data_IF_951430207455
#
_entry.id   IF_951430207455
#
_cell.length_a   1.000
_cell.length_b   1.000
_cell.length_c   1.000
_cell.angle_alpha   90.00
_cell.angle_beta   90.00
_cell.angle_gamma   90.00
#
_symmetry.space_group_name_H-M   'P 1'
#
loop_
_entity.id
_entity.type
_entity.pdbx_description
1 polymer ?
#
# COMPACT_ATOMS: atom_id res chain seq x y z
N UNK A 1 6.12 9.65 -53.47
CA UNK A 1 4.88 8.43 -53.78
C UNK A 1 5.40 7.49 -52.99
N UNK A 2 4.72 7.44 -51.96
CA UNK A 2 3.58 6.46 -51.96
C UNK A 2 3.82 5.41 -52.09
N UNK A 3 4.23 5.17 -50.60
CA UNK A 3 2.85 4.27 -49.83
C UNK A 3 3.02 2.26 -50.40
N UNK A 4 2.93 1.54 -49.52
CA UNK A 4 1.90 0.60 -49.24
C UNK A 4 1.66 0.21 -47.99
N UNK A 5 1.27 0.94 -46.84
CA UNK A 5 0.76 0.65 -45.73
C UNK A 5 -0.29 -0.63 -46.03
N UNK A 6 0.10 -1.80 -45.82
CA UNK A 6 -0.61 -2.98 -45.61
C UNK A 6 -1.55 -2.60 -44.51
N UNK A 7 -2.76 -2.27 -45.20
CA UNK A 7 -4.29 -2.60 -43.74
C UNK A 7 -4.10 -3.94 -42.70
N UNK A 8 -4.18 -3.29 -41.57
CA UNK A 8 -4.46 -4.04 -40.48
C UNK A 8 -6.00 -4.05 -40.11
N UNK A 9 -6.88 -4.30 -40.99
CA UNK A 9 -8.33 -4.37 -41.11
C UNK A 9 -8.85 -5.56 -41.77
N UNK A 10 -8.81 -6.93 -40.63
CA UNK A 10 -9.86 -7.47 -40.49
C UNK A 10 -9.56 -8.70 -39.91
N UNK A 11 -9.41 -8.45 -38.43
CA UNK A 11 -10.36 -9.73 -37.47
C UNK A 11 -10.95 -8.62 -36.95
N UNK A 12 -12.23 -8.88 -37.23
CA UNK A 12 -13.48 -8.41 -35.92
C UNK A 12 -13.61 -9.95 -35.26
N UNK A 13 -12.48 -9.80 -34.05
CA UNK A 13 -12.60 -10.64 -33.01
C UNK A 13 -14.54 -10.07 -32.08
N UNK A 14 -15.09 -10.72 -31.77
CA UNK A 14 -15.94 -10.64 -30.80
C UNK A 14 -15.65 -10.50 -29.73
N UNK A 15 -15.68 -9.38 -29.26
CA UNK A 15 -15.60 -9.04 -28.11
C UNK A 15 -17.15 -9.42 -27.55
N UNK A 16 -17.14 -10.91 -26.58
CA UNK A 16 -17.95 -11.30 -25.80
C UNK A 16 -17.20 -10.20 -24.48
N UNK A 17 -18.38 -9.58 -24.28
CA UNK A 17 -18.39 -8.96 -22.94
C UNK A 17 -17.77 -10.24 -21.44
N UNK A 18 -16.90 -9.92 -21.01
CA UNK A 18 -16.43 -10.73 -19.73
C UNK A 18 -17.84 -9.92 -18.48
N UNK A 19 -17.86 -10.79 -17.85
CA UNK A 19 -18.58 -10.31 -16.56
C UNK A 19 -18.15 -9.25 -15.53
N UNK A 20 -16.83 -9.33 -15.82
CA UNK A 20 -15.91 -8.60 -14.76
C UNK A 20 -15.76 -6.93 -15.42
N UNK A 21 -16.72 -6.88 -16.79
CA UNK A 21 -16.64 -5.22 -17.12
C UNK A 21 -17.02 -4.31 -15.81
N UNK A 22 -18.11 -5.07 -14.91
CA UNK A 22 -18.89 -3.92 -13.98
C UNK A 22 -18.06 -3.43 -13.13
N UNK A 23 -16.72 -4.31 -12.59
CA UNK A 23 -15.69 -3.47 -11.63
C UNK A 23 -14.80 -2.40 -11.90
N UNK A 24 -15.30 -1.71 -13.42
CA UNK A 24 -14.57 -0.90 -13.71
C UNK A 24 -16.05 0.45 -14.36
N UNK A 25 -16.91 0.08 -13.96
CA UNK A 25 -18.71 0.39 -14.27
C UNK A 25 -18.46 1.34 -13.24
N UNK A 26 -17.97 2.67 -12.79
CA UNK A 26 -18.12 3.05 -11.87
C UNK A 26 -18.46 4.49 -12.06
N UNK A 27 -19.74 4.78 -11.46
CA UNK A 27 -20.54 6.04 -11.10
C UNK A 27 -18.96 6.89 -10.11
N UNK A 28 -18.32 7.80 -10.41
CA UNK A 28 -17.41 8.42 -9.35
C UNK A 28 -16.60 9.23 -9.34
N UNK A 29 -15.89 10.03 -8.71
CA UNK A 29 -15.10 10.51 -8.75
C UNK A 29 -13.68 10.54 -8.00
N UNK A 30 -13.24 10.78 -9.17
CA UNK A 30 -11.00 10.48 -8.27
C UNK A 30 -10.83 11.96 -7.34
N UNK A 31 -10.34 11.53 -6.67
CA UNK A 31 -9.78 12.70 -5.98
C UNK A 31 -7.96 13.01 -5.84
N UNK A 32 -7.50 14.14 -5.91
CA UNK A 32 -6.02 14.10 -5.56
C UNK A 32 -6.36 15.45 -4.85
N UNK A 33 -5.64 15.15 -4.15
CA UNK A 33 -5.17 16.55 -2.76
C UNK A 33 -5.11 17.91 -3.16
N UNK A 34 -4.44 18.35 -4.24
CA UNK A 34 -4.04 19.74 -4.74
C UNK A 34 -4.98 19.87 -5.63
N UNK A 35 -5.67 19.63 -6.43
CA UNK A 35 -5.97 19.69 -7.64
C UNK A 35 -7.67 19.20 -7.47
N UNK A 36 -8.24 18.62 -6.33
CA UNK A 36 -9.79 18.80 -6.30
C UNK A 36 -9.83 17.53 -6.72
N UNK A 37 -11.71 17.63 -7.14
CA UNK A 37 -11.89 16.12 -7.37
C UNK A 37 -12.02 15.75 -9.51
N UNK A 38 -11.60 14.82 -10.09
CA UNK A 38 -11.83 14.92 -11.35
C UNK A 38 -12.35 13.99 -11.43
N UNK A 39 -13.04 13.73 -13.08
CA UNK A 39 -13.89 12.56 -13.74
C UNK A 39 -12.60 11.38 -14.07
N UNK A 40 -13.66 10.10 -13.81
CA UNK A 40 -12.89 8.96 -14.06
C UNK A 40 -12.24 8.77 -15.30
N UNK A 41 -12.62 10.13 -16.73
CA UNK A 41 -12.49 9.72 -18.05
C UNK A 41 -10.98 10.62 -17.88
N UNK A 42 -10.69 11.48 -17.02
CA UNK A 42 -9.28 12.59 -16.89
C UNK A 42 -8.28 11.42 -15.99
N UNK A 43 -8.96 10.88 -14.77
CA UNK A 43 -8.01 10.09 -14.08
C UNK A 43 -7.39 8.79 -15.03
N UNK A 44 -8.21 8.09 -15.93
CA UNK A 44 -7.87 7.13 -16.90
C UNK A 44 -6.39 7.59 -17.79
N UNK A 45 -6.91 8.84 -18.33
CA UNK A 45 -6.35 9.72 -19.60
C UNK A 45 -4.76 9.89 -18.41
N UNK A 46 -4.80 10.75 -17.35
CA UNK A 46 -3.29 10.47 -16.51
C UNK A 46 -2.74 9.08 -16.07
N UNK A 47 -3.52 8.03 -16.01
CA UNK A 47 -3.08 6.98 -15.71
C UNK A 47 -2.35 6.10 -17.10
N UNK A 48 -2.45 6.96 -18.67
CA UNK A 48 -2.51 5.83 -19.78
C UNK A 48 -0.68 5.81 -19.73
N UNK A 49 -0.39 7.17 -19.33
CA UNK A 49 1.17 7.28 -19.45
C UNK A 49 2.05 7.48 -18.13
N UNK A 50 1.13 6.99 -17.01
CA UNK A 50 2.00 6.90 -15.82
C UNK A 50 2.49 5.91 -15.36
N UNK A 51 3.38 5.53 -14.54
CA UNK A 51 3.78 4.83 -13.81
C UNK A 51 2.88 4.67 -12.57
N UNK A 52 2.02 4.43 -12.25
CA UNK A 52 1.11 4.07 -10.89
C UNK A 52 0.86 2.81 -10.29
N UNK A 53 0.60 2.38 -8.75
CA UNK A 53 0.17 1.72 -8.07
C UNK A 53 -1.34 1.53 -7.66
N UNK A 54 -1.75 0.29 -8.83
CA UNK A 54 -2.86 0.52 -7.61
C UNK A 54 -3.39 -0.03 -6.39
N UNK A 55 -4.10 0.39 -5.10
CA UNK A 55 -4.05 -0.10 -4.80
C UNK A 55 -5.79 -0.53 -4.58
N UNK A 56 -6.17 -1.41 -3.82
CA UNK A 56 -7.88 -2.34 -4.05
C UNK A 56 -7.92 -2.40 -2.36
N UNK A 57 -9.26 -0.96 -1.93
CA UNK A 57 -9.64 -1.01 -1.05
C UNK A 57 -11.16 -2.18 -0.70
N UNK A 58 -10.61 -2.69 0.63
CA UNK A 58 -11.94 -3.14 0.53
C UNK A 58 -13.58 -2.01 1.06
N UNK A 59 -15.02 -2.67 1.17
CA UNK A 59 -16.18 -1.86 1.60
C UNK A 59 -15.23 -0.93 3.21
N UNK A 60 -14.84 -1.10 3.98
CA UNK A 60 -14.44 -0.60 4.83
C UNK A 60 -13.24 0.21 4.74
N UNK A 61 -12.28 0.60 3.43
CA UNK A 61 -11.25 1.22 3.01
C UNK A 61 -9.95 0.46 3.48
N UNK A 62 -9.71 -0.65 3.68
CA UNK A 62 -8.51 -1.35 4.05
C UNK A 62 -8.40 -2.00 2.98
N UNK A 63 -6.88 -1.83 3.11
CA UNK A 63 -6.11 -2.21 1.95
C UNK A 63 -6.18 -3.89 0.99
N UNK A 64 -6.67 -4.62 0.94
CA UNK A 64 -6.54 -5.97 0.13
C UNK A 64 -5.36 -6.57 -0.40
N UNK A 65 -4.46 -5.98 -1.27
CA UNK A 65 -3.32 -6.53 -1.80
C UNK A 65 -2.53 -5.38 -2.45
N UNK A 66 -1.14 -5.66 -1.96
CA UNK A 66 0.06 -4.78 -2.76
C UNK A 66 0.97 -5.88 -3.57
N UNK A 67 1.21 -7.00 -3.83
CA UNK A 67 2.32 -7.54 -4.12
C UNK A 67 4.07 -7.81 -3.95
N UNK A 68 4.53 -9.14 -3.34
CA UNK A 68 5.82 -8.92 -3.27
C UNK A 68 6.44 -8.83 -1.81
N UNK A 69 6.98 -9.81 -1.11
CA UNK A 69 7.97 -10.08 -0.37
C UNK A 69 9.23 -9.41 -0.60
N UNK A 70 9.54 -7.40 0.47
CA UNK A 70 10.67 -7.59 -0.10
C UNK A 70 10.97 -6.94 1.59
N UNK A 71 13.10 -7.27 1.74
CA UNK A 71 13.43 -6.61 3.47
C UNK A 71 13.08 -5.17 3.76
N UNK A 72 13.32 -4.35 2.23
CA UNK A 72 12.53 -3.23 2.62
C UNK A 72 11.24 -3.20 2.67
N UNK A 73 10.80 -2.10 3.32
CA UNK A 73 9.56 -1.96 3.59
C UNK A 73 8.98 -1.00 2.32
N UNK A 74 8.30 -1.49 1.83
CA UNK A 74 7.90 -0.75 -0.10
C UNK A 74 7.64 0.86 0.16
N UNK A 75 7.42 1.72 -0.56
CA UNK A 75 7.09 2.94 0.15
C UNK A 75 5.42 2.58 0.01
N UNK A 76 4.46 1.83 -0.78
CA UNK A 76 2.88 1.56 -0.42
C UNK A 76 2.92 0.95 1.05
N UNK A 77 3.88 -0.04 1.39
CA UNK A 77 3.61 -0.59 2.65
C UNK A 77 3.77 1.04 3.69
N UNK A 78 4.91 1.59 3.51
CA UNK A 78 5.24 2.53 4.63
C UNK A 78 3.94 3.74 4.56
N UNK A 79 3.54 4.37 3.17
CA UNK A 79 2.22 5.13 3.80
C UNK A 79 1.03 4.55 4.24
N UNK A 80 0.87 3.48 4.06
CA UNK A 80 0.16 2.75 5.05
C UNK A 80 0.06 2.53 6.70
N UNK A 81 1.25 2.64 6.86
CA UNK A 81 2.33 2.57 8.19
C UNK A 81 1.63 3.52 8.39
N UNK A 82 2.25 4.84 7.78
CA UNK A 82 2.09 6.17 8.51
C UNK A 82 0.89 6.66 8.93
N UNK A 83 0.00 6.11 7.95
CA UNK A 83 -2.03 6.05 7.81
C UNK A 83 -2.04 5.53 9.28
N UNK A 84 -2.01 4.59 9.56
CA UNK A 84 -2.09 3.68 10.54
C UNK A 84 -1.78 3.53 11.81
N UNK A 85 -0.26 4.25 12.07
CA UNK A 85 0.60 4.40 13.05
C UNK A 85 0.81 5.96 13.61
N UNK A 86 0.15 6.40 12.68
CA UNK A 86 1.01 8.25 12.63
C UNK A 86 1.43 8.93 13.21
N UNK A 87 3.40 7.78 13.49
CA UNK A 87 3.68 8.00 14.21
C UNK A 87 4.93 7.11 14.81
N UNK A 88 5.85 7.05 15.79
CA UNK A 88 6.26 5.69 16.57
C UNK A 88 5.09 5.10 17.34
N UNK A 89 4.38 4.01 16.66
CA UNK A 89 3.77 3.82 17.80
C UNK A 89 3.97 2.73 19.02
N UNK A 90 5.51 3.00 19.59
CA UNK A 90 5.61 2.70 20.84
C UNK A 90 4.52 3.42 22.04
N UNK A 91 4.32 3.05 23.02
CA UNK A 91 3.40 3.68 24.00
C UNK A 91 4.21 4.95 24.40
N UNK A 92 3.65 6.26 24.47
CA UNK A 92 3.82 7.64 24.83
C UNK A 92 4.96 7.85 24.17
N UNK A 93 5.18 7.45 22.94
CA UNK A 93 5.88 8.24 22.10
C UNK A 93 5.70 9.65 21.03
N UNK A 94 5.86 10.33 21.14
CA UNK A 94 5.28 11.53 19.91
C UNK A 94 6.22 11.95 18.61
N UNK A 95 7.06 10.79 18.26
CA UNK A 95 7.79 11.26 17.54
C UNK A 95 6.79 10.88 16.06
N UNK A 96 6.90 11.76 15.58
CA UNK A 96 6.73 12.04 13.86
C UNK A 96 7.06 10.98 12.81
N UNK A 97 6.00 10.41 11.60
CA UNK A 97 6.51 9.56 11.08
C UNK A 97 7.79 9.96 10.12
N UNK A 98 8.20 11.03 9.94
CA UNK A 98 9.63 11.28 9.41
C UNK A 98 10.38 11.06 9.83
N UNK A 99 10.63 10.24 11.28
CA UNK A 99 11.95 9.90 12.27
C UNK A 99 11.04 8.36 12.37
N UNK A 100 10.66 7.88 11.07
CA UNK A 100 10.76 6.45 12.10
C UNK A 100 10.28 5.65 10.60
N UNK A 101 10.70 4.44 11.02
CA UNK A 101 10.97 3.19 9.76
C UNK A 101 10.73 2.07 10.48
N UNK A 102 9.76 1.61 9.27
CA UNK A 102 9.51 0.21 9.39
C UNK A 102 10.05 -0.56 10.03
N UNK A 103 9.60 -1.32 11.34
CA UNK A 103 10.35 -2.54 12.32
C UNK A 103 9.34 -3.65 11.80
N UNK A 104 10.16 -4.92 11.50
CA UNK A 104 9.38 -6.11 11.73
C UNK A 104 8.62 -7.03 12.86
N UNK A 105 7.85 -7.11 13.09
CA UNK A 105 7.29 -7.67 14.60
C UNK A 105 8.49 -8.98 14.44
N UNK A 106 7.83 -9.80 14.10
CA UNK A 106 9.01 -11.26 13.63
C UNK A 106 9.85 -10.67 12.78
N UNK A 107 11.28 -10.73 12.96
CA UNK A 107 12.44 -10.13 12.51
C UNK A 107 12.38 -10.85 11.10
N UNK A 108 13.41 -10.38 9.90
CA UNK A 108 13.50 -10.60 8.99
C UNK A 108 14.46 -11.55 8.71
N UNK A 109 15.00 -11.67 9.26
CA UNK A 109 16.53 -12.51 9.82
C UNK A 109 15.87 -13.78 10.26
N UNK A 110 14.66 -14.03 11.17
CA UNK A 110 13.95 -15.07 11.26
C UNK A 110 13.00 -15.34 10.90
N UNK A 111 13.00 -14.95 8.84
CA UNK A 111 12.03 -15.34 8.39
C UNK A 111 10.65 -14.46 8.24
N UNK A 112 10.46 -13.79 9.08
CA UNK A 112 8.88 -12.92 8.88
C UNK A 112 8.73 -12.14 7.63
N UNK A 113 7.65 -12.43 7.61
CA UNK A 113 7.29 -11.53 6.03
C UNK A 113 7.34 -10.25 5.94
N UNK A 114 7.30 -9.71 4.92
CA UNK A 114 7.28 -8.01 4.50
C UNK A 114 5.77 -8.17 4.47
N UNK A 115 4.74 -8.10 5.48
CA UNK A 115 3.63 -7.91 5.42
C UNK A 115 2.89 -6.65 6.21
N UNK A 116 1.74 -5.90 5.74
CA UNK A 116 1.19 -4.90 6.34
C UNK A 116 1.03 -5.90 8.36
N UNK A 117 0.20 -7.25 8.39
CA UNK A 117 -0.21 -7.43 9.64
C UNK A 117 1.79 -8.26 10.65
N UNK A 118 2.60 -7.58 9.70
CA UNK A 118 4.12 -7.60 10.89
C UNK A 118 5.03 -6.93 10.61
N UNK A 119 4.48 -5.67 9.93
CA UNK A 119 4.75 -4.32 9.72
C UNK A 119 4.09 -3.39 11.16
N UNK A 120 5.61 -2.43 11.82
CA UNK A 120 4.90 -1.43 12.70
C UNK A 120 6.13 -0.19 12.42
N UNK A 121 5.52 0.89 12.43
CA UNK A 121 6.80 2.13 12.73
C UNK A 121 6.74 2.23 13.99
N UNK A 122 8.29 2.85 14.15
CA UNK A 122 9.23 3.30 15.33
C UNK A 122 10.40 4.03 14.80
N UNK A 123 10.52 5.00 16.37
CA UNK A 123 11.36 5.71 15.77
C UNK A 123 13.05 4.97 15.73
N UNK A 124 14.01 5.81 15.26
CA UNK A 124 15.42 5.14 15.43
C UNK A 124 15.17 4.77 16.88
N UNK A 125 15.19 5.61 18.06
CA UNK A 125 15.24 5.19 19.54
C UNK A 125 14.11 3.36 19.67
N UNK A 126 13.37 3.49 19.50
CA UNK A 126 12.29 2.30 19.73
C UNK A 126 12.82 1.13 18.50
N UNK A 127 12.96 1.62 17.75
CA UNK A 127 13.47 0.44 16.84
C UNK A 127 15.06 -0.03 17.23
N UNK A 128 15.61 0.17 17.69
CA UNK A 128 16.90 0.13 18.48
C UNK A 128 17.02 -0.54 19.93
N UNK A 129 15.67 0.00 20.38
CA UNK A 129 15.51 -0.90 22.31
C UNK A 129 14.67 -2.32 21.69
N UNK A 130 13.72 -1.87 20.74
CA UNK A 130 12.98 -3.29 20.67
C UNK A 130 14.07 -4.08 19.82
N UNK A 131 14.92 -4.17 18.99
CA UNK A 131 15.85 -5.11 19.09
C UNK A 131 16.86 -5.50 20.05
N UNK A 132 17.19 -4.58 21.00
CA UNK A 132 18.04 -5.06 21.92
C UNK A 132 17.76 -5.75 23.37
N UNK A 133 16.06 -5.48 23.59
CA UNK A 133 15.69 -5.68 24.99
C UNK A 133 14.61 -6.82 24.73
N UNK A 134 13.92 -7.67 25.62
CA UNK A 134 13.24 -8.55 25.70
C UNK A 134 11.16 -7.95 25.33
N UNK A 135 11.55 -6.58 24.92
CA UNK A 135 10.54 -6.14 24.46
C UNK A 135 9.42 -6.79 23.66
N UNK A 136 8.36 -7.51 23.72
CA UNK A 136 7.74 -8.08 22.85
C UNK A 136 6.24 -6.95 21.97
N UNK A 137 6.27 -7.77 20.80
CA UNK A 137 5.24 -6.35 19.98
C UNK A 137 3.61 -7.61 19.82
N UNK A 138 2.65 -8.05 19.60
CA UNK A 138 1.46 -8.74 19.09
C UNK A 138 0.73 -7.31 18.61
N UNK A 139 0.57 -8.03 17.27
CA UNK A 139 -0.39 -7.00 16.31
C UNK A 139 -2.05 -7.67 17.03
N UNK A 140 -2.68 -6.87 17.28
CA UNK A 140 -3.93 -7.18 18.14
C UNK A 140 -5.07 -7.41 17.11
N UNK A 141 -6.45 -8.00 17.05
CA UNK A 141 -7.25 -7.61 16.02
C UNK A 141 -7.88 -7.20 15.35
N UNK A 142 -7.83 -5.56 15.70
CA UNK A 142 -7.81 -4.77 15.00
C UNK A 142 -6.86 -4.09 14.09
N UNK A 143 -6.10 -4.84 14.13
CA UNK A 143 -5.02 -4.51 13.04
C UNK A 143 -3.71 -3.66 13.95
N UNK A 144 -3.88 -2.91 15.55
CA UNK A 144 -2.64 -1.91 15.82
C UNK A 144 -1.75 -2.90 16.96
N UNK A 145 -0.52 -2.87 16.82
CA UNK A 145 0.25 -2.85 17.61
C UNK A 145 0.14 -2.89 19.47
N UNK A 146 0.78 -3.55 20.00
CA UNK A 146 0.34 -4.14 21.35
C UNK A 146 1.78 -4.07 21.97
N UNK A 147 2.34 -3.27 22.85
CA UNK A 147 3.72 -3.67 23.50
C UNK A 147 3.51 -3.91 24.82
N UNK A 148 4.37 -5.33 24.79
CA UNK A 148 4.23 -5.87 26.11
C UNK A 148 5.48 -5.98 26.39
N UNK A 149 5.84 -5.05 27.87
CA UNK A 149 6.98 -5.26 28.79
C UNK A 149 7.62 -6.16 29.41
N UNK A 150 9.17 -6.21 29.10
CA UNK A 150 9.77 -7.19 29.40
C UNK A 150 9.65 -7.89 31.33
N UNK A 151 9.90 -9.14 31.46
CA UNK A 151 9.63 -9.67 33.30
C UNK A 151 10.85 -9.69 33.48
#
# INVERSE_FOLDING_TARGET
DLADHTDCSARAQQDAASPDDSLFAVDGVAWTEWMGPLSLRAARLLSCDSIYTPIVLDDNGAPLDLGISTRTVTKRQRKALVARDRGCAFPGCGAPPSWCEGHHIIHWSAGGPSDMGNLVLLCGFHHRLLHHSDWEIEMGADRHPTFIPPR
#
